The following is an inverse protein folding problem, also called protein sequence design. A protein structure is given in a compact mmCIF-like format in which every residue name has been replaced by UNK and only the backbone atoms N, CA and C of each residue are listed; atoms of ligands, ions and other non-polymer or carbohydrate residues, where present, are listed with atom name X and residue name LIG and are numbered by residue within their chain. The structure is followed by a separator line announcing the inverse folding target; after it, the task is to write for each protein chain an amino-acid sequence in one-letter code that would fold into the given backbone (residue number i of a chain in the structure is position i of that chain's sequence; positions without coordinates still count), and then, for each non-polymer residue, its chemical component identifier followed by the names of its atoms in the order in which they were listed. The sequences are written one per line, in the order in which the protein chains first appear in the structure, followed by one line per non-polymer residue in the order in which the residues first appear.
data_IF_862445907838
#
_entry.id   IF_862445907838
#
_cell.length_a   1.000
_cell.length_b   1.000
_cell.length_c   1.000
_cell.angle_alpha   90.00
_cell.angle_beta   90.00
_cell.angle_gamma   90.00
#
_symmetry.space_group_name_H-M   'P 1'
#
loop_
_entity.id
_entity.type
_entity.pdbx_description
1 polymer ?
#
# COMPACT_ATOMS: atom_id res chain seq x y z
N UNK A 1 -18.78 -5.45 -5.00
CA UNK A 1 -19.09 -4.68 -3.86
C UNK A 1 -18.89 -3.18 -3.89
N UNK A 2 -20.01 -2.67 -4.44
CA UNK A 2 -20.38 -1.44 -4.70
C UNK A 2 -20.49 -0.26 -3.61
N UNK A 3 -19.63 -0.84 -2.28
CA UNK A 3 -20.05 0.24 -1.20
C UNK A 3 -18.79 0.83 -0.36
N UNK A 4 -17.60 0.22 -1.38
CA UNK A 4 -15.97 1.32 -1.49
C UNK A 4 -16.47 2.68 -1.60
N UNK A 5 -16.80 3.09 -3.07
CA UNK A 5 -17.14 4.36 -3.97
C UNK A 5 -18.30 5.18 -3.00
N UNK A 6 -18.97 3.88 -2.79
CA UNK A 6 -20.35 4.83 -1.65
C UNK A 6 -19.60 5.57 -0.54
N UNK A 7 -19.21 4.46 0.63
CA UNK A 7 -18.37 4.94 1.77
C UNK A 7 -17.29 6.22 1.22
N UNK A 8 -16.91 6.32 0.42
CA UNK A 8 -15.97 7.65 0.21
C UNK A 8 -16.19 8.55 -0.28
N UNK A 9 -17.69 8.81 -0.78
CA UNK A 9 -18.28 9.78 -1.09
C UNK A 9 -19.32 10.16 -0.12
N UNK A 10 -20.04 9.52 1.06
CA UNK A 10 -20.54 9.79 2.24
C UNK A 10 -19.38 10.60 2.95
N UNK A 11 -18.24 10.08 2.98
CA UNK A 11 -17.29 10.77 4.44
C UNK A 11 -16.77 11.75 3.73
N UNK A 12 -17.36 12.07 2.21
CA UNK A 12 -16.30 13.27 1.95
C UNK A 12 -15.29 13.79 1.14
N UNK A 13 -14.67 12.14 1.15
CA UNK A 13 -13.43 12.06 0.61
C UNK A 13 -13.36 11.21 -0.74
N UNK A 14 -13.64 11.88 -1.62
CA UNK A 14 -13.45 11.69 -3.07
C UNK A 14 -12.47 12.48 -3.48
N UNK A 15 -12.27 13.41 -3.02
CA UNK A 15 -10.70 14.60 -3.46
C UNK A 15 -10.18 14.02 -2.98
N UNK A 16 -10.04 13.37 -1.94
CA UNK A 16 -8.13 12.50 -1.65
C UNK A 16 -8.06 11.59 -2.00
N UNK A 17 -8.40 11.07 -2.67
CA UNK A 17 -8.35 9.64 -3.57
C UNK A 17 -8.08 10.32 -4.73
N UNK A 18 -6.59 9.79 -5.81
CA UNK A 18 -6.66 9.78 -7.46
C UNK A 18 -7.09 9.30 -7.98
N UNK A 19 -7.15 8.16 -7.48
CA UNK A 19 -7.55 6.43 -8.32
C UNK A 19 -8.63 5.62 -7.08
N UNK A 20 -9.30 5.10 -7.07
CA UNK A 20 -10.27 4.15 -6.60
C UNK A 20 -10.59 2.72 -6.93
N UNK A 21 -9.85 1.83 -7.03
CA UNK A 21 -9.80 0.41 -7.68
C UNK A 21 -10.57 -0.39 -6.86
N UNK A 22 -11.84 -1.14 -6.96
CA UNK A 22 -12.55 -2.22 -6.17
C UNK A 22 -12.35 -3.43 -6.61
N UNK A 23 -11.33 -4.33 -6.11
CA UNK A 23 -11.20 -5.41 -6.55
C UNK A 23 -12.18 -6.36 -7.35
N UNK A 24 -13.16 -6.46 -6.70
CA UNK A 24 -14.48 -7.30 -7.69
C UNK A 24 -14.71 -6.65 -9.02
N UNK A 25 -14.49 -5.61 -9.42
CA UNK A 25 -14.12 -4.53 -10.75
C UNK A 25 -12.88 -4.93 -11.71
N UNK A 26 -11.96 -5.91 -11.24
CA UNK A 26 -10.99 -6.55 -11.95
C UNK A 26 -11.23 -8.28 -12.51
N UNK A 27 -10.74 -8.68 -13.60
CA UNK A 27 -11.23 -9.59 -14.22
C UNK A 27 -10.41 -11.20 -13.22
N UNK A 28 -9.56 -10.35 -12.36
CA UNK A 28 -9.65 -11.81 -11.41
C UNK A 28 -9.24 -11.10 -10.03
N UNK A 29 -10.45 -11.94 -8.68
CA UNK A 29 -10.09 -11.43 -7.41
C UNK A 29 -8.42 -11.61 -6.80
N UNK A 30 -8.21 -11.08 -6.00
CA UNK A 30 -6.84 -11.65 -5.03
C UNK A 30 -6.92 -12.96 -4.86
N UNK A 31 -5.73 -14.27 -4.57
CA UNK A 31 -4.30 -13.51 -4.71
C UNK A 31 -3.90 -12.86 -6.03
N UNK A 32 -4.47 -12.88 -7.45
CA UNK A 32 -4.06 -12.19 -8.58
C UNK A 32 -3.77 -10.75 -7.96
N UNK A 33 -2.56 -9.80 -8.55
CA UNK A 33 -2.19 -8.75 -8.27
C UNK A 33 -3.27 -7.87 -9.19
N UNK A 34 -3.96 -7.74 -9.82
CA UNK A 34 -4.78 -7.26 -11.11
C UNK A 34 -5.23 -6.38 -10.27
N UNK A 35 -5.56 -5.89 -9.01
CA UNK A 35 -6.14 -4.18 -8.23
C UNK A 35 -4.93 -3.38 -8.54
N UNK A 36 -3.71 -4.05 -7.99
CA UNK A 36 -2.07 -3.26 -7.77
C UNK A 36 -1.93 -2.85 -9.43
N UNK A 37 -1.79 -3.52 -10.56
CA UNK A 37 -1.56 -3.88 -11.65
C UNK A 37 -2.50 -2.71 -12.32
N UNK A 38 -3.81 -2.63 -11.62
CA UNK A 38 -4.56 -1.43 -12.74
C UNK A 38 -3.97 -0.06 -11.76
N UNK A 39 -3.47 -0.41 -10.34
CA UNK A 39 -3.59 1.11 -10.41
C UNK A 39 -2.46 1.67 -9.80
N UNK A 40 -1.29 1.24 -10.69
CA UNK A 40 0.14 1.15 -11.07
C UNK A 40 0.31 1.60 -12.32
N UNK A 41 -0.53 1.31 -13.50
CA UNK A 41 -1.03 1.83 -14.58
C UNK A 41 -1.94 2.88 -14.80
N UNK A 42 -3.04 3.26 -13.52
CA UNK A 42 -3.97 4.19 -13.64
C UNK A 42 -3.16 5.86 -12.99
N UNK A 43 -2.82 5.54 -12.02
CA UNK A 43 -1.79 6.10 -11.33
C UNK A 43 -0.45 6.74 -12.17
N UNK A 44 -0.33 5.89 -13.53
CA UNK A 44 1.60 5.97 -14.24
C UNK A 44 2.67 6.28 -13.19
N UNK A 45 2.35 5.49 -12.25
CA UNK A 45 3.78 4.69 -11.55
C UNK A 45 4.37 3.42 -11.68
N UNK A 46 5.68 3.47 -11.27
CA UNK A 46 6.31 2.15 -11.04
C UNK A 46 6.34 1.30 -9.91
N UNK A 47 6.06 0.13 -9.98
CA UNK A 47 5.61 -0.91 -8.79
C UNK A 47 7.20 -0.95 -7.82
N UNK A 48 8.49 -0.02 -8.27
CA UNK A 48 9.78 0.08 -7.98
C UNK A 48 9.55 1.73 -6.78
N UNK A 49 8.53 1.70 -7.37
CA UNK A 49 8.71 3.46 -6.53
C UNK A 49 7.05 3.26 -5.87
N UNK A 50 6.75 2.50 -5.17
CA UNK A 50 5.56 2.10 -4.80
C UNK A 50 5.74 1.18 -3.66
N UNK A 51 4.54 1.48 -2.19
CA UNK A 51 4.26 0.09 -1.25
C UNK A 51 2.63 0.17 -1.33
N UNK A 52 2.47 -0.66 -0.33
CA UNK A 52 1.56 -0.75 0.07
C UNK A 52 0.94 -0.63 1.50
N UNK A 53 0.11 -0.13 2.13
CA UNK A 53 -0.56 -0.35 3.35
C UNK A 53 -1.58 -1.62 3.45
N UNK A 54 -1.56 -2.29 4.10
CA UNK A 54 -2.30 -3.36 4.90
C UNK A 54 -2.24 -3.88 6.07
N UNK A 55 -3.76 -4.42 6.60
CA UNK A 55 -3.77 -4.66 7.66
C UNK A 55 -4.11 -6.09 8.21
N UNK A 56 -3.59 -7.03 7.06
CA UNK A 56 -4.06 -8.50 7.27
C UNK A 56 -3.51 -9.42 6.67
N UNK A 57 -2.81 -10.43 7.10
CA UNK A 57 -1.87 -11.19 6.86
C UNK A 57 -2.27 -11.96 5.71
N UNK A 58 -3.40 -12.02 5.58
CA UNK A 58 -4.14 -12.30 4.08
C UNK A 58 -3.30 -12.07 3.19
N UNK A 59 -3.95 -10.52 3.20
CA UNK A 59 -3.83 -8.99 2.48
C UNK A 59 -2.00 -9.48 1.92
N UNK A 60 -1.71 -9.07 3.34
CA UNK A 60 0.16 -9.21 3.18
C UNK A 60 0.96 -10.14 2.25
N UNK A 61 0.35 -11.41 2.38
CA UNK A 61 1.21 -12.16 1.36
C UNK A 61 0.58 -12.04 -0.27
N UNK A 62 -0.48 -11.81 -0.37
CA UNK A 62 -1.27 -11.24 -1.70
C UNK A 62 -0.22 -10.06 -1.98
N UNK A 63 0.01 -9.38 -1.34
CA UNK A 63 0.65 -7.97 -1.25
C UNK A 63 2.25 -8.26 -1.89
N UNK A 64 2.88 -9.12 -0.93
CA UNK A 64 4.32 -9.41 -1.27
C UNK A 64 4.68 -10.14 -2.38
N UNK A 65 3.54 -10.98 -2.50
CA UNK A 65 3.36 -12.07 -3.95
C UNK A 65 3.23 -11.47 -4.80
N UNK A 66 2.91 -9.99 -5.01
CA UNK A 66 2.88 -8.95 -5.97
C UNK A 66 4.09 -8.32 -6.49
N UNK A 67 5.31 -8.29 -5.42
CA UNK A 67 6.33 -8.26 -5.58
C UNK A 67 6.07 -6.32 -5.52
N UNK A 68 5.27 -5.94 -4.76
CA UNK A 68 5.52 -4.59 -4.16
C UNK A 68 5.50 -4.46 -2.24
N UNK A 69 6.95 -3.66 -1.94
CA UNK A 69 7.10 -3.44 -0.58
C UNK A 69 5.46 -3.86 0.18
N UNK A 70 5.43 -3.76 1.61
CA UNK A 70 3.64 -3.97 2.60
C UNK A 70 4.77 -3.41 3.78
N UNK A 71 3.82 -2.14 3.82
CA UNK A 71 3.72 -1.41 5.33
C UNK A 71 2.32 -1.85 5.94
N UNK A 72 2.40 -3.18 7.00
CA UNK A 72 1.37 -3.76 8.03
C UNK A 72 1.35 -2.80 8.64
N UNK A 73 -0.23 -2.34 8.75
CA UNK A 73 -0.40 -1.50 10.39
C UNK A 73 -1.51 -2.52 11.40
N UNK A 74 -1.06 -2.62 12.33
CA UNK A 74 -1.26 -3.59 13.35
C UNK A 74 -2.58 -3.24 14.20
N UNK A 75 -3.65 -3.53 13.28
CA UNK A 75 -4.72 -3.45 13.68
C UNK A 75 -5.46 -4.43 14.72
N UNK A 76 -5.83 -5.55 14.30
CA UNK A 76 -6.41 -6.84 14.67
C UNK A 76 -5.92 -7.82 15.37
N UNK A 77 -4.83 -8.13 14.04
CA UNK A 77 -3.87 -9.45 14.34
C UNK A 77 -2.41 -9.24 15.10
N UNK A 78 -1.62 -10.61 15.78
CA UNK A 78 -0.43 -10.29 16.30
C UNK A 78 0.54 -10.26 15.00
N UNK A 79 1.29 -9.32 15.86
CA UNK A 79 2.51 -8.91 14.46
C UNK A 79 3.29 -9.85 14.17
N UNK A 80 3.52 -11.32 14.79
CA UNK A 80 4.53 -12.41 14.66
C UNK A 80 3.67 -12.89 13.04
N UNK A 81 1.99 -12.35 12.97
CA UNK A 81 1.54 -12.97 11.42
C UNK A 81 1.60 -12.32 10.03
N UNK A 82 2.07 -10.74 10.55
CA UNK A 82 2.28 -9.78 9.53
C UNK A 82 3.83 -9.80 9.36
N UNK A 83 4.89 -10.51 10.48
CA UNK A 83 5.93 -10.44 9.80
C UNK A 83 6.39 -12.25 8.95
N UNK A 84 5.39 -12.99 9.45
CA UNK A 84 5.84 -14.36 8.62
C UNK A 84 4.72 -14.34 7.47
N UNK A 85 3.80 -13.05 7.27
CA UNK A 85 3.12 -12.98 5.76
C UNK A 85 4.46 -12.15 5.09
N UNK A 86 5.52 -11.62 5.52
CA UNK A 86 6.36 -10.91 4.64
C UNK A 86 6.45 -9.30 4.40
N UNK A 87 5.76 -9.06 5.00
CA UNK A 87 5.75 -7.33 5.65
C UNK A 87 6.83 -6.82 5.78
N UNK A 88 7.09 -5.96 5.24
CA UNK A 88 8.32 -4.70 4.84
C UNK A 88 8.86 -4.10 5.86
N UNK A 89 7.71 -3.47 6.56
CA UNK A 89 7.75 -2.39 7.97
C UNK A 89 6.11 -2.58 8.21
N UNK A 90 6.43 -2.67 9.71
CA UNK A 90 5.00 -3.22 10.26
C UNK A 90 5.16 -1.80 11.49
N UNK A 91 4.26 -1.21 11.73
CA UNK A 91 3.59 0.06 12.14
C UNK A 91 1.94 -0.05 12.65
N UNK A 92 2.44 -0.10 14.63
CA UNK A 92 1.35 0.03 15.17
C UNK A 92 0.33 0.69 14.71
N UNK A 93 0.27 1.93 14.42
CA UNK A 93 -0.80 3.14 13.24
C UNK A 93 -0.05 3.85 12.34
N UNK A 94 -0.78 5.29 11.78
CA UNK A 94 -0.42 6.11 11.38
C UNK A 94 0.46 7.19 12.05
N UNK A 95 0.54 6.97 13.25
CA UNK A 95 1.63 7.62 13.87
C UNK A 95 2.95 7.21 14.95
N UNK A 96 3.10 5.97 14.14
CA UNK A 96 4.31 5.07 14.65
C UNK A 96 5.70 5.93 14.28
N UNK A 97 6.49 5.84 15.04
CA UNK A 97 7.56 6.88 14.71
C UNK A 97 8.71 6.09 13.85
N UNK A 98 8.63 4.26 13.66
CA UNK A 98 9.14 4.03 12.90
C UNK A 98 9.07 4.12 10.90
N UNK A 99 7.35 4.18 11.03
CA UNK A 99 6.45 4.48 9.98
C UNK A 99 7.09 5.38 9.28
N UNK A 100 7.53 6.85 10.32
CA UNK A 100 7.68 8.26 9.89
C UNK A 100 9.38 8.74 9.49
N UNK A 101 10.13 7.55 10.33
CA UNK A 101 11.55 7.25 10.14
C UNK A 101 11.78 6.83 8.83
N UNK A 102 11.35 5.52 8.35
CA UNK A 102 11.29 4.96 6.98
C UNK A 102 10.99 6.22 5.97
N UNK A 103 9.81 6.96 6.18
CA UNK A 103 9.67 7.78 5.15
C UNK A 103 10.69 8.44 4.89
N UNK A 104 10.63 9.70 5.64
CA UNK A 104 11.84 10.45 5.35
C UNK A 104 13.29 10.18 5.35
N UNK A 105 13.52 8.24 5.66
CA UNK A 105 15.28 8.24 4.65
C UNK A 105 14.17 7.74 3.26
N UNK A 106 13.56 7.51 2.92
CA UNK A 106 12.93 7.44 1.36
C UNK A 106 13.11 8.69 0.93
N UNK A 107 12.55 9.87 1.52
CA UNK A 107 12.61 11.60 0.83
C UNK A 107 14.36 11.97 0.84
N UNK A 108 15.35 11.28 1.64
CA UNK A 108 16.79 11.60 1.68
C UNK A 108 17.43 10.96 0.56
N UNK A 109 16.54 9.69 0.18
CA UNK A 109 17.56 9.29 -0.26
C UNK A 109 17.46 9.65 -2.10
N UNK A 110 15.94 9.66 -2.06
CA UNK A 110 15.60 10.48 -3.62
C UNK A 110 16.00 11.88 -3.74
N UNK A 111 16.42 12.84 -2.69
CA UNK A 111 17.22 13.65 -2.90
C UNK A 111 18.36 13.60 -3.19
N UNK A 112 19.31 12.82 -2.72
CA UNK A 112 20.70 12.20 -2.95
C UNK A 112 20.73 12.11 -4.77
N UNK A 113 19.66 11.24 -5.03
CA UNK A 113 19.32 10.93 -6.33
C UNK A 113 19.37 11.59 -7.36
N UNK A 114 18.53 13.07 -7.10
CA UNK A 114 18.16 13.79 -7.55
C UNK A 114 19.66 14.50 -7.76
N UNK A 115 20.04 14.83 -6.84
CA UNK A 115 21.66 15.82 -6.87
C UNK A 115 22.60 15.35 -7.35
N UNK A 116 22.92 13.90 -7.45
CA UNK A 116 24.19 13.46 -7.96
C UNK A 116 23.64 12.70 -9.67
N UNK A 117 22.56 13.34 -9.68
CA UNK A 117 22.39 13.37 -11.36
C UNK A 117 22.84 14.33 -12.31
N UNK A 118 23.28 15.61 -11.88
CA UNK A 118 23.49 16.47 -12.53
C UNK A 118 24.97 16.69 -12.60
#
# INVERSE_FOLDING_TARGET
MINAKLMIKLLGLSDFFEAVIVGGECEKPKPAPFPYLKALKELQVSAAHTFIFEDSASGTRVDVAAGMPVVAVLTRIPEKSLEEAGASLIACDYEDQKLWNALEDIDREEAKLKAGGA
#
